data_IF_221888604819
#
_entry.id   IF_221888604819
#
_cell.length_a   1.000
_cell.length_b   1.000
_cell.length_c   1.000
_cell.angle_alpha   90.00
_cell.angle_beta   90.00
_cell.angle_gamma   90.00
#
_symmetry.space_group_name_H-M   'P 1'
#
loop_
_entity.id
_entity.type
_entity.pdbx_description
1 polymer ?
#
# COMPACT_ATOMS: atom_id res chain seq x y z
N UNK A 1 17.63 72.01 55.19
CA UNK A 1 16.16 70.75 54.91
C UNK A 1 17.20 70.09 54.11
N UNK A 2 17.51 69.20 54.55
CA UNK A 2 18.52 67.96 53.20
C UNK A 2 17.23 67.09 52.59
N UNK A 3 16.87 66.89 51.54
CA UNK A 3 16.17 66.35 50.92
C UNK A 3 16.45 64.87 50.82
N UNK A 4 15.31 64.64 51.61
CA UNK A 4 15.22 62.47 51.61
C UNK A 4 14.66 61.84 50.75
N UNK A 5 14.07 62.79 49.39
CA UNK A 5 13.50 62.00 48.28
C UNK A 5 14.91 61.48 47.21
N UNK A 6 15.74 61.63 47.32
CA UNK A 6 16.94 61.29 46.52
C UNK A 6 17.46 60.21 47.28
N UNK A 7 17.65 59.65 47.98
CA UNK A 7 18.10 57.93 48.87
C UNK A 7 17.28 57.30 48.14
N UNK A 8 15.60 57.63 48.56
CA UNK A 8 14.98 56.29 48.08
C UNK A 8 14.94 55.69 46.91
N UNK A 9 15.42 56.64 45.77
CA UNK A 9 15.03 56.78 44.30
C UNK A 9 16.35 55.55 43.69
N UNK A 10 17.84 55.79 44.33
CA UNK A 10 18.71 55.14 44.26
C UNK A 10 18.25 53.06 44.72
N UNK A 11 18.20 53.65 45.98
CA UNK A 11 17.63 51.94 46.17
C UNK A 11 16.77 51.52 45.70
N UNK A 12 16.01 51.98 45.01
CA UNK A 12 14.52 51.46 44.14
C UNK A 12 14.93 50.85 42.98
N UNK A 13 16.00 51.60 42.69
CA UNK A 13 16.58 50.82 41.20
C UNK A 13 17.39 50.10 41.41
N UNK A 14 18.36 49.98 42.20
CA UNK A 14 19.61 48.77 42.43
C UNK A 14 18.30 47.44 43.31
N UNK A 15 17.05 47.84 43.23
CA UNK A 15 16.52 46.49 43.74
C UNK A 15 15.82 46.10 42.55
N UNK A 16 15.49 47.01 41.53
CA UNK A 16 14.74 46.32 40.56
C UNK A 16 15.86 46.07 39.48
N UNK A 17 17.07 46.61 39.29
CA UNK A 17 18.12 45.79 38.63
C UNK A 17 18.56 44.20 39.41
N UNK A 18 18.88 44.23 40.62
CA UNK A 18 19.37 43.14 40.90
C UNK A 18 18.25 42.02 40.67
N UNK A 19 16.84 42.25 40.45
CA UNK A 19 15.81 41.44 40.73
C UNK A 19 15.82 40.58 39.24
N UNK A 20 16.17 41.54 38.32
CA UNK A 20 16.05 41.62 37.01
C UNK A 20 17.26 41.02 36.27
N UNK A 21 17.96 40.62 37.13
CA UNK A 21 19.28 40.14 36.72
C UNK A 21 19.19 38.34 37.41
N UNK A 22 18.27 38.01 38.32
CA UNK A 22 17.75 36.97 38.96
C UNK A 22 16.89 36.03 38.14
N UNK A 23 16.16 36.62 37.41
CA UNK A 23 15.23 36.19 36.55
C UNK A 23 15.82 35.20 35.30
N UNK A 24 17.18 35.66 34.73
CA UNK A 24 17.43 34.84 33.21
C UNK A 24 18.23 33.97 33.56
N UNK A 25 18.23 33.45 34.79
CA UNK A 25 18.69 31.68 35.33
C UNK A 25 17.83 30.54 35.16
N UNK A 26 16.71 31.34 34.55
CA UNK A 26 15.72 29.65 34.67
C UNK A 26 15.37 29.59 33.67
N UNK A 27 16.12 29.41 32.57
CA UNK A 27 15.59 28.99 30.90
C UNK A 27 16.74 28.43 30.61
N UNK A 28 16.93 26.60 30.48
CA UNK A 28 18.14 25.98 30.24
C UNK A 28 17.72 24.78 31.00
N UNK A 29 16.17 24.65 30.44
CA UNK A 29 16.31 22.77 30.31
C UNK A 29 15.64 23.01 29.13
N UNK A 30 16.38 23.38 27.86
CA UNK A 30 16.46 22.71 26.53
C UNK A 30 16.30 21.02 26.94
N UNK A 31 15.40 20.66 26.53
CA UNK A 31 14.81 19.10 26.14
C UNK A 31 15.31 19.24 24.75
N UNK A 32 16.59 18.34 24.88
CA UNK A 32 17.56 17.99 23.42
C UNK A 32 16.26 17.36 22.90
N UNK A 33 15.56 17.52 22.38
CA UNK A 33 15.19 16.58 21.00
C UNK A 33 16.28 16.65 20.42
N UNK A 34 17.03 15.81 20.73
CA UNK A 34 18.05 15.68 19.53
C UNK A 34 17.21 15.17 18.14
N UNK A 35 16.99 16.08 17.83
CA UNK A 35 17.00 15.73 15.81
C UNK A 35 18.07 15.08 15.21
N UNK A 36 17.85 13.42 16.12
CA UNK A 36 18.88 12.80 14.55
C UNK A 36 18.79 13.35 13.32
N UNK A 37 19.59 13.56 12.92
CA UNK A 37 19.61 14.28 11.57
C UNK A 37 20.39 13.24 10.40
N UNK A 38 19.16 12.07 10.35
CA UNK A 38 19.15 10.94 9.75
C UNK A 38 18.88 11.25 8.24
N UNK A 39 20.24 10.59 7.58
CA UNK A 39 20.61 11.62 6.34
C UNK A 39 21.01 9.98 5.57
N UNK A 40 21.17 10.07 4.15
CA UNK A 40 22.10 9.05 3.46
C UNK A 40 20.57 8.89 2.54
N UNK A 41 21.08 7.31 1.40
CA UNK A 41 19.94 6.99 0.43
C UNK A 41 19.63 5.66 0.86
N UNK A 42 18.08 5.13 0.34
CA UNK A 42 17.53 4.15 0.36
C UNK A 42 17.25 4.06 -0.77
N UNK A 43 17.64 2.99 -1.55
CA UNK A 43 17.18 1.94 -2.83
C UNK A 43 15.92 1.34 -2.14
N UNK A 44 15.25 1.27 -3.37
CA UNK A 44 13.89 0.35 -3.40
C UNK A 44 13.45 0.19 -4.50
N UNK A 45 13.04 -1.46 -4.89
CA UNK A 45 12.65 -1.12 -6.29
C UNK A 45 11.69 -3.22 -6.05
N UNK A 46 11.05 -3.17 -7.27
CA UNK A 46 10.35 -4.83 -7.27
C UNK A 46 8.56 -4.06 -7.86
N UNK A 47 7.45 -4.83 -7.05
CA UNK A 47 6.39 -5.14 -7.88
C UNK A 47 5.61 -3.47 -7.86
N UNK A 48 4.72 -3.67 -9.12
CA UNK A 48 4.15 -2.32 -9.45
C UNK A 48 3.06 -2.04 -8.52
N UNK A 49 2.39 -3.24 -7.82
CA UNK A 49 1.51 -2.77 -7.06
C UNK A 49 1.69 -3.21 -5.47
N UNK A 50 2.66 -2.81 -5.18
CA UNK A 50 3.46 -2.39 -3.86
C UNK A 50 4.15 -0.72 -3.84
N UNK A 51 4.60 -0.57 -5.39
CA UNK A 51 5.32 0.52 -5.50
C UNK A 51 4.00 1.81 -4.91
N UNK A 52 2.55 1.82 -5.35
CA UNK A 52 2.25 3.13 -5.06
C UNK A 52 1.87 3.14 -3.24
N UNK A 53 2.19 2.35 -2.59
CA UNK A 53 2.62 2.51 -0.97
C UNK A 53 3.34 2.65 -0.67
N UNK A 54 4.64 2.32 -0.69
CA UNK A 54 5.93 2.38 -0.65
C UNK A 54 6.11 3.61 -0.91
N UNK A 55 5.82 4.11 -2.32
CA UNK A 55 5.94 5.54 -2.73
C UNK A 55 5.37 6.75 -1.32
N UNK A 56 4.30 6.64 -1.09
CA UNK A 56 3.39 7.33 -0.53
C UNK A 56 3.95 7.11 0.86
N UNK A 57 4.68 6.41 1.68
CA UNK A 57 5.52 5.82 2.47
C UNK A 57 6.91 6.89 2.54
N UNK A 58 7.16 6.51 1.57
CA UNK A 58 8.62 7.18 1.18
C UNK A 58 8.77 9.12 1.13
N UNK A 59 7.73 9.19 0.24
CA UNK A 59 7.16 10.91 0.54
C UNK A 59 7.08 11.31 2.09
N UNK A 60 6.18 10.90 2.47
CA UNK A 60 5.81 11.08 3.88
C UNK A 60 7.33 10.84 5.14
N UNK A 61 7.86 9.89 4.88
CA UNK A 61 9.28 9.62 5.27
C UNK A 61 10.10 10.59 5.06
N UNK A 62 10.49 10.97 3.92
CA UNK A 62 11.64 12.54 3.49
C UNK A 62 11.23 13.36 4.00
N UNK A 63 9.66 14.06 4.01
CA UNK A 63 8.87 15.17 4.54
C UNK A 63 9.45 15.51 5.98
N UNK A 64 9.95 14.67 6.78
CA UNK A 64 9.89 14.02 8.26
C UNK A 64 11.07 14.22 8.18
N UNK A 65 12.15 13.87 7.04
CA UNK A 65 13.93 13.21 7.55
C UNK A 65 14.18 13.82 5.81
N UNK A 66 14.45 15.18 5.91
CA UNK A 66 14.75 15.99 4.70
C UNK A 66 16.27 15.84 3.83
N UNK A 67 17.27 15.30 5.10
CA UNK A 67 18.43 14.83 4.45
C UNK A 67 18.58 13.35 4.14
N UNK A 68 17.43 12.65 4.25
CA UNK A 68 17.17 11.41 3.75
C UNK A 68 16.88 11.34 2.05
N UNK A 69 17.21 10.26 1.12
CA UNK A 69 16.54 10.50 -0.17
C UNK A 69 15.94 8.91 -0.04
N UNK A 70 14.94 8.84 -0.46
CA UNK A 70 14.46 7.18 -0.82
C UNK A 70 14.14 7.21 -2.49
N UNK A 71 14.50 6.55 -2.89
CA UNK A 71 14.42 6.15 -4.43
C UNK A 71 13.25 5.06 -4.77
N UNK A 72 12.49 4.76 -5.42
CA UNK A 72 11.68 3.78 -5.28
C UNK A 72 11.29 3.12 -7.03
N UNK A 73 11.61 2.35 -7.30
CA UNK A 73 11.82 1.80 -9.10
C UNK A 73 10.56 0.96 -8.75
N UNK A 74 10.45 0.42 -9.98
CA UNK A 74 9.46 -0.18 -10.41
C UNK A 74 10.31 -1.64 -11.86
N UNK A 75 9.96 -2.65 -11.66
CA UNK A 75 10.66 -3.71 -12.26
C UNK A 75 10.06 -4.82 -12.23
N UNK A 76 9.09 -4.91 -11.42
CA UNK A 76 8.03 -6.23 -10.97
C UNK A 76 8.73 -7.37 -10.27
N UNK A 77 7.45 -7.81 -9.31
CA UNK A 77 8.30 -8.24 -8.13
C UNK A 77 9.45 -9.26 -8.39
N UNK A 78 9.76 -9.86 -9.70
CA UNK A 78 10.73 -10.57 -10.35
C UNK A 78 12.30 -9.50 -10.65
N UNK A 79 12.07 -8.85 -11.46
CA UNK A 79 12.81 -7.77 -11.41
C UNK A 79 13.58 -7.48 -10.21
N UNK A 80 13.14 -7.04 -9.38
CA UNK A 80 12.83 -6.12 -7.55
C UNK A 80 13.91 -7.61 -6.81
N UNK A 81 14.05 -8.42 -7.28
CA UNK A 81 14.33 -9.88 -6.30
C UNK A 81 16.06 -10.20 -7.13
N UNK A 82 15.88 -9.32 -8.35
CA UNK A 82 16.94 -9.96 -9.38
C UNK A 82 18.11 -8.37 -8.69
N UNK A 83 17.46 -7.19 -8.50
CA UNK A 83 18.56 -6.46 -7.88
C UNK A 83 18.48 -6.76 -6.48
N UNK A 84 17.80 -6.73 -5.32
CA UNK A 84 17.62 -6.87 -4.23
C UNK A 84 18.76 -8.26 -3.57
N UNK A 85 18.69 -9.38 -4.72
CA UNK A 85 19.39 -10.89 -4.30
C UNK A 85 21.00 -10.16 -4.66
N UNK A 86 21.39 -8.99 -5.31
CA UNK A 86 22.46 -8.59 -5.44
C UNK A 86 23.08 -7.03 -5.04
N UNK A 87 22.50 -7.03 -3.54
CA UNK A 87 22.40 -5.77 -3.01
C UNK A 87 22.44 -4.49 -3.94
N UNK A 88 21.94 -4.33 -4.64
CA UNK A 88 21.60 -3.39 -5.69
C UNK A 88 20.31 -2.21 -5.16
N UNK A 89 19.78 -3.01 -4.56
CA UNK A 89 18.82 -2.04 -3.53
C UNK A 89 18.74 -2.77 -1.95
N UNK A 90 18.37 -1.83 -1.25
CA UNK A 90 17.67 -2.35 0.20
C UNK A 90 16.41 -3.17 0.80
N UNK A 91 15.68 -2.81 -0.14
CA UNK A 91 14.16 -2.99 -0.05
C UNK A 91 14.09 -3.74 -1.45
N UNK A 92 12.85 -4.77 -1.13
CA UNK A 92 12.50 -5.26 -2.72
C UNK A 92 11.01 -5.40 -2.15
N UNK A 93 10.01 -4.84 -2.55
CA UNK A 93 8.71 -4.74 -2.82
C UNK A 93 7.82 -6.01 -3.87
N UNK A 94 7.42 -6.98 -3.27
CA UNK A 94 6.50 -7.85 -3.81
C UNK A 94 4.60 -8.49 -3.60
N UNK A 95 4.70 -8.72 -4.34
CA UNK A 95 3.24 -9.07 -4.48
C UNK A 95 2.74 -10.28 -4.51
N UNK A 96 3.90 -11.33 -4.62
CA UNK A 96 3.85 -12.72 -3.66
C UNK A 96 4.95 -13.20 -3.22
N UNK A 97 4.84 -14.17 -2.43
CA UNK A 97 6.52 -14.58 -1.46
C UNK A 97 7.17 -14.76 -2.81
N UNK A 98 8.71 -14.56 -1.90
CA UNK A 98 9.84 -15.10 -2.67
C UNK A 98 9.73 -16.92 -3.00
N UNK A 99 10.24 -17.03 -4.61
CA UNK A 99 10.60 -18.27 -4.99
C UNK A 99 10.94 -19.16 -4.35
N UNK A 100 11.87 -19.79 -4.84
CA UNK A 100 12.82 -20.70 -4.14
C UNK A 100 14.16 -20.04 -5.05
N UNK A 101 14.59 -20.38 -6.73
CA UNK A 101 15.34 -20.04 -7.42
C UNK A 101 15.91 -18.30 -6.98
N UNK A 102 14.90 -17.49 -6.27
CA UNK A 102 14.85 -16.06 -5.87
C UNK A 102 15.69 -16.04 -4.62
N UNK A 103 15.18 -16.63 -3.76
CA UNK A 103 15.97 -17.19 -2.78
C UNK A 103 17.68 -17.63 -2.31
N UNK A 104 17.60 -18.76 -3.61
CA UNK A 104 18.60 -19.12 -4.03
C UNK A 104 19.89 -18.08 -4.59
N UNK A 105 19.19 -17.57 -5.47
CA UNK A 105 20.08 -16.05 -5.59
C UNK A 105 20.20 -15.64 -4.43
N UNK A 106 19.77 -15.27 -3.76
CA UNK A 106 19.74 -14.12 -2.55
C UNK A 106 20.58 -14.57 -1.69
N UNK A 107 21.04 -16.27 -1.56
CA UNK A 107 21.87 -17.14 -0.80
C UNK A 107 23.23 -17.01 -1.30
N UNK A 108 23.53 -17.38 -2.64
CA UNK A 108 24.41 -17.20 -3.30
C UNK A 108 25.44 -16.23 -3.56
N UNK A 109 24.83 -14.73 -3.16
CA UNK A 109 25.33 -13.35 -3.29
C UNK A 109 25.47 -13.32 -1.53
N UNK A 110 25.02 -13.78 -0.47
CA UNK A 110 25.13 -13.62 0.69
C UNK A 110 24.15 -12.58 1.15
N UNK A 111 22.77 -12.68 0.19
CA UNK A 111 22.18 -11.33 0.94
C UNK A 111 21.03 -12.39 2.04
N UNK A 112 21.37 -12.22 2.97
CA UNK A 112 20.08 -12.42 4.16
C UNK A 112 19.01 -10.83 4.10
N UNK A 113 18.03 -11.64 4.66
CA UNK A 113 17.00 -10.84 4.63
C UNK A 113 15.68 -11.12 5.48
N UNK A 114 15.06 -9.79 5.86
CA UNK A 114 13.77 -10.53 6.60
C UNK A 114 12.28 -10.04 5.84
N UNK A 115 11.47 -10.57 5.79
CA UNK A 115 10.41 -10.82 4.97
C UNK A 115 9.44 -9.99 5.78
N UNK A 116 8.49 -8.68 5.60
CA UNK A 116 7.32 -8.03 6.11
C UNK A 116 6.59 -8.32 5.46
N UNK A 117 4.78 -8.54 5.62
CA UNK A 117 3.73 -8.36 4.96
C UNK A 117 3.59 -7.13 5.39
N UNK A 118 3.17 -6.25 4.30
CA UNK A 118 2.73 -4.90 4.59
C UNK A 118 1.47 -4.59 4.32
N UNK A 119 0.53 -5.32 3.78
CA UNK A 119 -1.22 -5.32 3.39
C UNK A 119 -1.43 -6.49 2.58
N UNK A 120 -3.05 -6.01 1.97
CA UNK A 120 -3.05 -6.96 1.02
C UNK A 120 -4.16 -6.46 0.26
N UNK A 121 -3.75 -7.19 -0.88
CA UNK A 121 -4.45 -6.34 -2.49
C UNK A 121 -5.74 -7.19 -2.59
N UNK A 122 -7.08 -7.23 -2.62
CA UNK A 122 -7.94 -7.55 -2.38
C UNK A 122 -8.68 -7.03 -3.73
N UNK A 123 -9.66 -7.93 -4.32
CA UNK A 123 -10.39 -7.25 -5.75
C UNK A 123 -11.51 -7.54 -5.47
N UNK A 124 -12.70 -6.84 -5.50
CA UNK A 124 -14.09 -6.68 -6.21
C UNK A 124 -14.18 -7.04 -7.02
N UNK A 125 -14.82 -8.01 -7.52
CA UNK A 125 -15.80 -8.43 -8.59
C UNK A 125 -17.30 -8.30 -8.50
N UNK A 126 -17.46 -6.62 -9.03
CA UNK A 126 -18.73 -5.72 -8.89
C UNK A 126 -19.77 -5.89 -9.62
N UNK A 127 -20.67 -5.67 -9.69
CA UNK A 127 -22.39 -5.21 -10.46
C UNK A 127 -23.13 -4.33 -10.18
N UNK A 128 -23.83 -3.70 -11.19
CA UNK A 128 -25.00 -2.63 -10.98
C UNK A 128 -25.87 -4.06 -9.62
N UNK A 129 -26.23 -2.44 -8.87
CA UNK A 129 -27.08 -2.83 -7.77
C UNK A 129 -28.42 -3.66 -8.02
N UNK A 130 -28.82 -3.45 -9.19
CA UNK A 130 -30.38 -4.18 -9.50
C UNK A 130 -30.31 -5.32 -10.63
N UNK A 131 -29.29 -5.72 -10.67
CA UNK A 131 -28.50 -6.74 -11.55
C UNK A 131 -28.85 -8.29 -10.45
N UNK A 132 -29.79 -9.19 -10.81
CA UNK A 132 -30.44 -10.29 -9.83
C UNK A 132 -29.71 -11.18 -10.06
N UNK A 133 -29.25 -11.77 -11.41
CA UNK A 133 -28.47 -13.05 -11.87
C UNK A 133 -27.30 -12.96 -11.60
N UNK A 134 -26.15 -12.10 -11.46
CA UNK A 134 -24.62 -11.97 -11.82
C UNK A 134 -24.72 -12.47 -9.72
N UNK A 135 -24.93 -12.96 -9.44
CA UNK A 135 -24.56 -13.52 -7.88
C UNK A 135 -23.30 -14.12 -7.29
N UNK A 136 -22.81 -15.16 -8.41
CA UNK A 136 -21.46 -15.77 -8.27
C UNK A 136 -21.00 -16.30 -9.91
N UNK A 137 -19.83 -15.92 -9.50
CA UNK A 137 -18.92 -16.55 -10.79
C UNK A 137 -17.87 -17.42 -10.28
N UNK A 138 -17.62 -18.34 -11.22
CA UNK A 138 -16.36 -18.96 -11.00
C UNK A 138 -14.99 -18.36 -12.02
N UNK A 139 -14.06 -18.65 -11.66
CA UNK A 139 -12.81 -17.73 -12.36
C UNK A 139 -12.66 -18.60 -13.63
N UNK A 140 -13.37 -19.32 -14.03
CA UNK A 140 -13.43 -19.95 -15.27
C UNK A 140 -14.77 -19.10 -16.20
N UNK A 141 -15.61 -19.06 -15.30
CA UNK A 141 -16.52 -17.77 -16.00
C UNK A 141 -15.84 -16.37 -16.16
N UNK A 142 -15.39 -15.86 -15.20
CA UNK A 142 -14.54 -14.56 -14.79
C UNK A 142 -13.73 -14.74 -16.46
N UNK A 143 -12.88 -15.78 -16.63
CA UNK A 143 -11.79 -15.97 -18.03
C UNK A 143 -12.64 -15.99 -19.17
N UNK A 144 -13.76 -16.54 -19.35
CA UNK A 144 -14.86 -16.72 -20.14
C UNK A 144 -15.36 -15.05 -20.27
N UNK A 145 -15.35 -14.26 -19.55
CA UNK A 145 -15.91 -12.46 -19.53
C UNK A 145 -14.98 -12.16 -19.80
N UNK A 146 -13.62 -12.58 -19.10
CA UNK A 146 -12.71 -11.11 -19.30
C UNK A 146 -11.20 -11.38 -20.31
N UNK A 147 -11.31 -12.70 -21.00
CA UNK A 147 -10.35 -13.52 -21.76
C UNK A 147 -10.00 -12.87 -22.52
N UNK A 148 -8.80 -12.70 -23.40
CA UNK A 148 -8.58 -12.26 -24.83
C UNK A 148 -9.29 -12.78 -26.12
N UNK A 149 -9.65 -14.37 -25.68
CA UNK A 149 -10.39 -14.73 -26.92
C UNK A 149 -11.85 -14.42 -26.72
N UNK A 150 -12.06 -13.64 -25.85
CA UNK A 150 -13.75 -13.58 -25.61
C UNK A 150 -14.27 -11.74 -26.42
N UNK A 151 -12.69 -11.36 -26.56
CA UNK A 151 -13.63 -9.81 -27.49
C UNK A 151 -14.00 -10.23 -28.70
N UNK A 152 -15.19 -9.30 -28.86
CA UNK A 152 -16.49 -9.46 -30.42
C UNK A 152 -17.04 -11.11 -30.16
N UNK A 153 -16.41 -11.94 -29.50
CA UNK A 153 -17.00 -12.80 -29.40
C UNK A 153 -17.84 -13.25 -28.59
N UNK A 154 -17.58 -13.22 -27.17
CA UNK A 154 -19.01 -13.45 -26.04
C UNK A 154 -19.15 -11.74 -25.33
N UNK A 155 -20.20 -11.57 -26.01
CA UNK A 155 -21.00 -10.20 -26.13
C UNK A 155 -22.42 -10.20 -25.08
N UNK A 156 -22.66 -11.34 -24.86
CA UNK A 156 -24.41 -11.74 -24.22
C UNK A 156 -24.20 -12.86 -22.81
N UNK A 157 -24.49 -12.54 -21.86
CA UNK A 157 -24.57 -12.99 -20.63
C UNK A 157 -24.51 -14.52 -21.00
N UNK A 158 -25.95 -14.92 -21.76
CA UNK A 158 -26.22 -16.54 -21.97
C UNK A 158 -25.31 -17.20 -22.60
N UNK A 159 -24.12 -16.48 -23.10
CA UNK A 159 -23.27 -17.38 -23.51
C UNK A 159 -21.66 -17.70 -22.79
N UNK A 160 -21.80 -16.87 -21.37
CA UNK A 160 -21.02 -17.32 -20.04
C UNK A 160 -21.41 -18.38 -19.70
N UNK A 161 -23.31 -18.38 -19.07
CA UNK A 161 -23.96 -19.52 -18.97
C UNK A 161 -25.06 -19.14 -19.08
N UNK A 162 -25.81 -20.49 -19.92
CA UNK A 162 -27.12 -20.48 -20.54
C UNK A 162 -28.28 -20.30 -19.12
N UNK A 163 -27.75 -20.36 -18.42
CA UNK A 163 -29.30 -19.37 -16.84
C UNK A 163 -29.26 -18.66 -16.76
N UNK A 164 -28.00 -17.52 -17.66
CA UNK A 164 -27.93 -16.18 -17.48
C UNK A 164 -29.08 -15.54 -18.88
N UNK A 165 -29.63 -14.33 -18.44
CA UNK A 165 -30.21 -13.90 -19.50
C UNK A 165 -29.84 -13.42 -20.88
N UNK A 166 -30.09 -13.79 -21.94
CA UNK A 166 -29.60 -13.05 -23.14
C UNK A 166 -29.35 -11.58 -23.58
N UNK A 167 -28.83 -10.96 -22.48
CA UNK A 167 -28.54 -9.70 -22.20
C UNK A 167 -26.78 -9.34 -22.96
N UNK A 168 -27.04 -7.84 -23.04
CA UNK A 168 -25.61 -7.69 -23.76
C UNK A 168 -24.36 -7.46 -22.33
N UNK A 169 -23.22 -7.54 -22.56
CA UNK A 169 -22.21 -7.47 -21.48
C UNK A 169 -21.77 -6.37 -21.60
N UNK A 170 -21.98 -5.53 -20.57
CA UNK A 170 -21.57 -4.27 -20.63
C UNK A 170 -20.05 -4.19 -19.46
N UNK A 171 -18.71 -3.64 -19.88
CA UNK A 171 -17.68 -4.17 -19.20
C UNK A 171 -16.84 -3.24 -18.62
N UNK A 172 -16.39 -2.43 -17.24
CA UNK A 172 -15.79 -1.64 -16.85
C UNK A 172 -14.81 -2.02 -15.75
N UNK A 173 -13.68 -1.46 -16.17
CA UNK A 173 -12.05 -2.20 -15.70
C UNK A 173 -11.12 -1.19 -15.46
N UNK A 174 -10.08 -1.57 -14.83
CA UNK A 174 -8.82 -0.20 -14.47
C UNK A 174 -8.17 -0.52 -15.85
N UNK A 175 -7.86 0.90 -15.96
CA UNK A 175 -6.82 0.47 -17.42
C UNK A 175 -5.37 0.10 -17.21
N UNK A 176 -4.66 -0.41 -18.38
CA UNK A 176 -3.34 -1.01 -18.47
C UNK A 176 -2.37 -0.45 -18.02
N UNK A 177 -2.10 0.41 -16.84
CA UNK A 177 -1.16 1.13 -16.02
C UNK A 177 -1.39 0.42 -15.22
N UNK A 178 -2.88 0.13 -14.43
CA UNK A 178 -3.04 -0.05 -13.38
C UNK A 178 -2.42 -1.47 -12.88
N UNK A 179 -1.92 -1.89 -11.69
CA UNK A 179 -1.59 -3.02 -10.99
C UNK A 179 -2.49 -4.31 -10.72
N UNK A 180 -3.81 -3.25 -10.66
CA UNK A 180 -5.02 -3.86 -10.16
C UNK A 180 -5.29 -4.61 -11.72
N UNK A 181 -5.12 -4.25 -12.82
CA UNK A 181 -5.38 -4.93 -14.12
C UNK A 181 -4.60 -6.21 -14.20
N UNK A 182 -3.08 -5.73 -14.01
CA UNK A 182 -1.95 -6.68 -14.59
C UNK A 182 -2.62 -7.97 -13.31
N UNK A 183 -3.05 -7.46 -12.35
CA UNK A 183 -3.48 -8.31 -11.28
C UNK A 183 -4.22 -9.77 -11.51
N UNK A 184 -5.61 -8.79 -11.56
CA UNK A 184 -6.64 -9.84 -12.30
C UNK A 184 -6.64 -11.00 -13.33
N UNK A 185 -5.70 -10.24 -14.36
CA UNK A 185 -5.74 -11.00 -15.88
C UNK A 185 -4.71 -11.70 -15.44
N UNK A 186 -3.88 -11.42 -14.48
CA UNK A 186 -2.86 -13.21 -14.44
C UNK A 186 -3.61 -14.20 -13.44
N UNK A 187 -4.43 -13.44 -12.47
CA UNK A 187 -5.18 -15.09 -12.14
C UNK A 187 -6.19 -15.27 -12.42
N UNK A 188 -6.63 -14.23 -13.92
CA UNK A 188 -8.34 -14.98 -13.73
C UNK A 188 -7.84 -15.14 -15.39
N UNK A 189 -7.06 -15.38 -16.02
CA UNK A 189 -6.65 -14.98 -17.38
C UNK A 189 -5.03 -16.07 -17.65
N UNK A 190 -4.53 -16.07 -16.78
CA UNK A 190 -3.06 -16.96 -16.29
C UNK A 190 -2.07 -15.77 -16.83
N UNK A 191 -2.09 -14.83 -17.12
CA UNK A 191 -1.15 -14.01 -17.61
C UNK A 191 -1.54 -12.55 -17.56
N UNK A 192 -0.64 -11.94 -17.13
CA UNK A 192 -0.44 -10.43 -16.50
C UNK A 192 -0.76 -9.38 -17.87
N UNK A 193 -1.59 -8.79 -18.16
CA UNK A 193 -1.94 -7.98 -19.19
C UNK A 193 -3.00 -8.28 -20.32
N UNK A 194 -3.19 -9.89 -20.32
CA UNK A 194 -3.70 -10.34 -21.20
C UNK A 194 -5.52 -10.48 -20.60
N UNK A 195 -6.34 -9.57 -21.48
CA UNK A 195 -7.65 -9.14 -21.46
C UNK A 195 -7.57 -8.96 -22.69
N UNK A 196 -9.20 -8.82 -23.33
CA UNK A 196 -10.06 -8.09 -24.26
C UNK A 196 -10.10 -6.77 -24.22
N UNK A 197 -10.16 -6.18 -25.13
CA UNK A 197 -10.21 -4.86 -24.89
C UNK A 197 -11.20 -4.05 -25.29
N UNK A 198 -12.19 -4.44 -25.65
CA UNK A 198 -13.60 -4.32 -25.75
C UNK A 198 -14.27 -4.05 -24.48
N UNK A 199 -13.74 -3.62 -23.45
CA UNK A 199 -14.19 -2.78 -22.35
C UNK A 199 -13.95 -1.68 -22.24
N UNK A 200 -14.99 -0.68 -21.03
CA UNK A 200 -14.76 0.59 -20.84
C UNK A 200 -13.46 0.91 -19.72
N UNK A 201 -12.30 1.15 -19.90
CA UNK A 201 -11.03 1.18 -18.90
C UNK A 201 -10.88 2.84 -18.52
N UNK A 202 -10.57 2.53 -17.26
CA UNK A 202 -10.30 3.95 -16.30
C UNK A 202 -9.39 3.77 -15.30
N UNK A 203 -8.76 5.15 -15.24
CA UNK A 203 -7.61 4.73 -13.94
C UNK A 203 -8.18 5.34 -12.96
N UNK A 204 -9.89 5.63 -12.76
CA UNK A 204 -10.40 6.40 -12.03
C UNK A 204 -11.57 5.54 -11.65
N UNK A 205 -11.53 5.15 -10.62
CA UNK A 205 -12.83 4.06 -9.67
C UNK A 205 -13.66 4.55 -9.99
N UNK A 206 -14.05 5.92 -9.45
CA UNK A 206 -15.28 6.74 -9.81
C UNK A 206 -15.99 6.29 -11.29
N UNK A 207 -15.16 6.38 -12.00
CA UNK A 207 -15.33 6.59 -13.84
C UNK A 207 -16.08 5.09 -13.20
N UNK A 208 -15.52 3.94 -13.17
CA UNK A 208 -16.05 3.06 -13.04
C UNK A 208 -17.23 2.35 -12.43
N UNK A 209 -17.25 2.80 -11.20
CA UNK A 209 -18.45 3.02 -10.04
C UNK A 209 -19.91 3.68 -11.00
N UNK A 210 -19.31 4.82 -11.27
CA UNK A 210 -20.55 5.40 -12.21
C UNK A 210 -21.22 4.82 -13.38
N UNK A 211 -20.20 4.40 -14.26
CA UNK A 211 -20.17 3.37 -15.50
C UNK A 211 -21.11 1.88 -14.83
N UNK A 212 -20.14 1.26 -13.94
CA UNK A 212 -21.24 0.03 -13.55
C UNK A 212 -22.65 0.33 -12.61
N UNK A 213 -23.01 1.66 -11.97
CA UNK A 213 -24.16 1.76 -11.20
C UNK A 213 -25.08 2.84 -12.31
N UNK A 214 -24.71 2.57 -13.93
CA UNK A 214 -25.34 3.37 -15.48
C UNK A 214 -25.89 2.15 -15.71
N UNK A 215 -25.83 1.14 -16.17
CA UNK A 215 -26.84 -0.12 -16.97
C UNK A 215 -26.72 -1.53 -15.97
N UNK A 216 -27.73 -1.71 -15.93
CA UNK A 216 -28.29 -2.73 -15.21
C UNK A 216 -27.31 -4.23 -15.24
N UNK A 217 -27.08 -4.41 -16.55
CA UNK A 217 -26.19 -5.99 -17.31
C UNK A 217 -24.73 -5.41 -17.25
N UNK A 218 -24.28 -4.37 -16.48
CA UNK A 218 -22.86 -4.14 -16.32
C UNK A 218 -22.05 -4.91 -15.31
N UNK A 219 -20.85 -5.53 -15.34
CA UNK A 219 -19.81 -5.87 -14.60
C UNK A 219 -18.76 -4.93 -14.36
N UNK A 220 -18.12 -5.14 -13.11
CA UNK A 220 -16.84 -4.44 -13.26
C UNK A 220 -15.92 -5.08 -12.37
N UNK A 221 -14.51 -4.44 -12.20
CA UNK A 221 -13.35 -4.89 -10.75
C UNK A 221 -12.90 -3.91 -10.89
N UNK A 222 -12.52 -3.73 -9.46
CA UNK A 222 -11.46 -2.75 -8.83
C UNK A 222 -11.03 -3.00 -7.02
N UNK A 223 -10.37 -2.35 -6.70
CA UNK A 223 -9.39 -2.61 -5.27
C UNK A 223 -11.16 -2.82 -4.05
N UNK A 224 -10.66 -3.85 -3.64
CA UNK A 224 -11.97 -3.97 -2.83
C UNK A 224 -12.32 -2.82 -1.46
N UNK A 225 -10.84 -2.24 -1.21
CA UNK A 225 -11.44 -0.95 -0.21
C UNK A 225 -12.43 -0.07 -1.26
N UNK A 226 -11.86 0.24 -2.17
CA UNK A 226 -13.14 0.82 -3.07
C UNK A 226 -14.19 0.68 -3.05
N UNK A 227 -14.88 -0.71 -3.10
CA UNK A 227 -15.87 -1.36 -2.87
C UNK A 227 -16.51 -1.43 -1.72
N UNK A 228 -16.02 -1.73 -0.59
CA UNK A 228 -16.09 -1.01 0.34
C UNK A 228 -16.80 0.48 0.84
N UNK A 229 -16.65 1.10 0.54
CA UNK A 229 -17.02 2.77 0.43
C UNK A 229 -18.18 2.62 -0.44
N UNK A 230 -18.22 2.37 -1.41
CA UNK A 230 -19.32 2.15 -2.66
C UNK A 230 -20.25 1.12 -2.47
N UNK A 231 -20.29 0.43 -1.39
CA UNK A 231 -21.41 -0.75 -1.17
C UNK A 231 -23.12 -0.24 -1.38
N UNK A 232 -23.17 0.97 -1.30
CA UNK A 232 -24.81 1.41 -1.24
C UNK A 232 -25.25 1.28 -2.67
N UNK A 233 -23.92 1.56 -3.63
CA UNK A 233 -24.24 1.79 -5.16
C UNK A 233 -24.14 0.75 -5.97
N UNK A 234 -23.61 -0.30 -5.24
CA UNK A 234 -23.08 -1.45 -6.02
C UNK A 234 -23.36 -2.92 -5.21
N UNK A 235 -23.54 -3.86 -6.08
CA UNK A 235 -23.79 -5.47 -5.86
C UNK A 235 -22.53 -5.88 -6.01
N UNK A 236 -22.10 -6.92 -4.92
CA UNK A 236 -20.87 -7.98 -5.14
C UNK A 236 -21.51 -8.89 -5.75
N UNK A 237 -20.12 -9.73 -6.17
CA UNK A 237 -20.48 -10.99 -7.11
C UNK A 237 -19.23 -11.87 -6.10
N UNK A 238 -19.77 -12.84 -5.52
CA UNK A 238 -19.07 -14.25 -5.43
C UNK A 238 -17.95 -14.69 -6.11
N UNK A 239 -16.92 -15.06 -6.07
CA UNK A 239 -15.80 -15.56 -6.68
C UNK A 239 -15.55 -17.07 -6.35
N UNK A 240 -15.55 -17.86 -6.76
CA UNK A 240 -15.53 -19.14 -6.27
C UNK A 240 -16.79 -19.83 -5.20
N UNK A 241 -17.98 -19.28 -5.13
CA UNK A 241 -18.89 -19.10 -3.50
C UNK A 241 -18.20 -18.14 -2.72
N UNK A 242 -17.13 -17.79 -2.79
CA UNK A 242 -17.04 -16.72 -1.56
C UNK A 242 -16.80 -15.50 -1.83
N UNK A 243 -17.75 -14.69 -0.67
CA UNK A 243 -17.88 -12.96 -1.16
C UNK A 243 -16.47 -12.23 -0.29
N UNK A 244 -15.77 -11.40 -1.20
CA UNK A 244 -14.78 -10.59 -0.82
C UNK A 244 -15.26 -9.92 0.77
N UNK A 245 -14.46 -9.75 1.43
CA UNK A 245 -14.74 -9.33 2.40
C UNK A 245 -12.94 -8.89 3.28
N UNK A 246 -12.79 -7.95 4.43
CA UNK A 246 -11.35 -7.86 5.03
C UNK A 246 -11.08 -9.46 5.94
N UNK A 247 -11.80 -10.19 6.02
CA UNK A 247 -11.75 -11.44 6.58
C UNK A 247 -11.54 -12.30 5.66
N UNK A 248 -11.93 -12.51 4.39
CA UNK A 248 -12.06 -13.83 2.99
C UNK A 248 -10.52 -13.61 2.76
N UNK A 249 -10.32 -11.52 2.34
CA UNK A 249 -8.98 -11.42 1.87
C UNK A 249 -7.44 -11.85 2.93
N UNK A 250 -8.02 -11.37 3.75
CA UNK A 250 -7.25 -11.39 5.08
C UNK A 250 -6.56 -13.11 5.39
N UNK A 251 -7.39 -14.09 4.93
CA UNK A 251 -7.09 -15.41 5.34
C UNK A 251 -6.71 -16.06 4.15
N UNK A 252 -6.77 -15.21 3.21
CA UNK A 252 -6.69 -15.76 1.39
C UNK A 252 -7.84 -17.28 1.03
N UNK A 253 -8.72 -17.10 2.15
CA UNK A 253 -10.11 -17.96 1.20
C UNK A 253 -10.68 -17.29 0.06
N UNK A 254 -10.36 -16.49 -0.14
CA UNK A 254 -10.98 -14.96 -1.47
C UNK A 254 -9.55 -15.20 -2.61
N UNK A 255 -10.53 -16.10 -3.67
CA UNK A 255 -9.07 -16.24 -4.89
C UNK A 255 -8.57 -14.99 -5.65
N UNK A 256 -9.20 -14.02 -5.37
CA UNK A 256 -8.45 -12.53 -6.07
C UNK A 256 -8.15 -11.69 -4.94
N UNK A 257 -7.56 -12.28 -4.03
CA UNK A 257 -6.79 -11.98 -2.91
C UNK A 257 -4.91 -12.33 -3.19
N UNK A 258 -4.22 -11.42 -2.78
CA UNK A 258 -2.50 -11.33 -2.45
C UNK A 258 -2.06 -10.26 -1.76
N UNK A 259 -1.28 -11.37 -1.29
CA UNK A 259 0.02 -10.00 0.41
C UNK A 259 0.21 -9.44 0.00
N UNK A 260 0.83 -8.24 0.05
CA UNK A 260 1.92 -7.18 -0.05
C UNK A 260 2.79 -7.28 0.78
N UNK A 261 4.43 -7.61 0.38
CA UNK A 261 5.38 -7.33 0.90
C UNK A 261 6.53 -6.66 0.90
N UNK A 262 7.22 -6.67 1.41
CA UNK A 262 8.45 -5.43 1.84
C UNK A 262 9.53 -6.49 2.15
N UNK A 263 10.85 -6.97 1.10
CA UNK A 263 11.75 -7.60 1.38
C UNK A 263 12.95 -6.58 2.37
N UNK A 264 13.37 -7.24 3.14
CA UNK A 264 14.10 -5.79 4.16
C UNK A 264 15.77 -6.74 3.65
N UNK A 265 17.10 -6.02 3.21
CA UNK A 265 18.25 -6.65 3.82
C UNK A 265 18.55 -6.74 5.12
N UNK A 266 18.90 -7.98 5.79
CA UNK A 266 19.57 -7.41 7.20
C UNK A 266 21.27 -6.53 7.32
N UNK A 267 21.52 -6.50 6.68
CA UNK A 267 22.84 -6.05 6.34
C UNK A 267 22.85 -4.14 6.14
N UNK A 268 21.59 -4.05 5.44
CA UNK A 268 20.88 -2.34 5.51
C UNK A 268 20.53 -1.96 6.68
N UNK A 269 19.61 -2.94 6.79
CA UNK A 269 18.87 -2.65 8.61
C UNK A 269 20.15 -2.57 9.55
N UNK A 270 21.10 -3.32 9.76
CA UNK A 270 22.38 -2.83 10.75
C UNK A 270 23.24 -1.86 10.45
N UNK A 271 23.11 -1.43 9.27
CA UNK A 271 24.66 -0.85 8.52
C UNK A 271 24.06 0.74 8.49
N UNK A 272 22.68 1.19 7.93
CA UNK A 272 21.88 1.74 7.63
C UNK A 272 21.09 2.25 8.64
N UNK A 273 21.00 3.40 9.48
CA UNK A 273 20.12 3.71 10.32
C UNK A 273 18.89 4.50 9.14
N UNK A 274 19.43 5.07 8.22
CA UNK A 274 18.05 5.70 7.62
C UNK A 274 17.39 4.27 6.93
N UNK A 275 17.25 3.31 6.60
CA UNK A 275 17.09 1.63 6.34
C UNK A 275 16.15 1.15 7.60
N UNK A 276 16.78 1.44 8.33
CA UNK A 276 16.00 0.75 10.13
C UNK A 276 14.74 1.79 10.17
N UNK A 277 15.07 3.36 10.40
CA UNK A 277 13.75 3.96 10.91
C UNK A 277 12.71 4.37 9.50
N UNK A 278 13.08 4.07 8.67
CA UNK A 278 12.19 3.90 6.68
C UNK A 278 11.26 2.71 7.13
N UNK A 279 12.00 1.62 7.66
CA UNK A 279 10.98 0.24 7.52
C UNK A 279 9.93 0.09 9.06
N UNK A 280 10.60 1.09 10.16
CA UNK A 280 9.94 1.14 11.69
C UNK A 280 8.93 2.43 11.03
N UNK A 281 9.27 2.78 10.23
CA UNK A 281 7.96 4.01 9.97
C UNK A 281 7.02 3.73 9.12
N UNK A 282 7.76 2.91 8.02
CA UNK A 282 6.45 1.65 6.93
C UNK A 282 5.79 0.92 7.90
N UNK A 283 6.22 0.63 8.92
CA UNK A 283 5.29 -0.64 10.21
C UNK A 283 4.72 0.42 11.16
N UNK A 284 4.94 2.20 11.02
CA UNK A 284 3.95 2.48 12.33
C UNK A 284 2.70 2.14 11.82
N UNK A 285 1.72 3.03 12.47
CA UNK A 285 0.41 3.36 12.96
C UNK A 285 -0.15 4.07 11.48
N UNK A 286 1.00 5.48 11.56
CA UNK A 286 0.85 6.50 10.55
C UNK A 286 1.42 5.38 8.55
N UNK A 287 2.84 4.99 9.06
CA UNK A 287 2.58 4.13 7.47
C UNK A 287 1.68 3.17 7.08
N UNK A 288 1.33 2.57 7.99
CA UNK A 288 0.23 1.25 7.85
C UNK A 288 -1.00 2.32 7.22
N UNK A 289 -1.57 3.52 8.06
CA UNK A 289 -2.69 3.86 6.90
C UNK A 289 -2.81 4.49 5.90
N UNK A 290 -1.48 4.34 5.68
CA UNK A 290 -0.84 4.44 3.77
C UNK A 290 -1.67 3.68 2.96
N UNK A 291 -1.40 2.52 3.54
CA UNK A 291 -2.08 0.98 3.06
C UNK A 291 -3.56 0.77 2.62
N UNK A 292 -4.43 1.58 3.17
CA UNK A 292 -5.77 2.17 3.22
C UNK A 292 -5.92 2.78 2.62
N UNK A 293 -5.37 4.16 2.43
CA UNK A 293 -5.68 5.07 1.52
C UNK A 293 -5.35 4.91 0.18
N UNK A 294 -4.45 4.10 -0.36
CA UNK A 294 -4.18 3.73 -1.50
C UNK A 294 -4.94 3.18 -1.84
N UNK A 295 -5.40 2.08 -1.07
CA UNK A 295 -7.21 1.18 -1.21
C UNK A 295 -7.00 -0.12 -0.99
N UNK A 296 -5.54 -0.39 -0.36
CA UNK A 296 -5.32 -1.49 0.38
C UNK A 296 -5.86 -2.45 1.92
N UNK A 297 -6.01 -3.59 2.30
CA UNK A 297 -6.48 -3.50 3.16
C UNK A 297 -5.39 -4.14 4.34
N UNK A 298 -5.71 -3.63 5.50
CA UNK A 298 -4.46 -4.14 6.42
C UNK A 298 -4.18 -5.51 6.94
N UNK A 299 -2.77 -5.55 7.39
CA UNK A 299 -2.57 -6.80 7.71
C UNK A 299 -3.31 -7.07 8.90
N UNK A 300 -3.75 -8.46 9.42
CA UNK A 300 -3.69 -8.56 11.30
C UNK A 300 -3.09 -8.11 12.05
N UNK A 301 -3.48 -7.31 13.18
CA UNK A 301 -2.51 -6.35 14.40
C UNK A 301 -1.50 -7.25 14.69
N UNK A 302 -1.47 -8.60 15.16
CA UNK A 302 -0.88 -9.52 15.42
C UNK A 302 0.10 -10.16 14.86
N UNK A 303 0.19 -10.04 13.25
CA UNK A 303 0.99 -10.46 12.51
C UNK A 303 1.94 -8.69 12.02
N UNK A 304 1.02 -7.68 12.33
CA UNK A 304 1.70 -6.26 12.69
C UNK A 304 2.75 -6.07 13.78
N UNK A 305 2.21 -6.28 14.68
CA UNK A 305 3.00 -6.82 15.73
C UNK A 305 4.18 -7.64 15.78
N UNK A 306 3.99 -8.93 15.07
CA UNK A 306 5.14 -9.65 14.86
C UNK A 306 6.37 -9.10 13.96
N UNK A 307 5.82 -8.42 12.57
CA UNK A 307 6.30 -7.57 11.69
C UNK A 307 7.44 -6.68 12.46
N UNK A 308 6.58 -6.04 13.44
CA UNK A 308 7.75 -4.97 14.00
C UNK A 308 9.05 -5.53 15.24
N UNK A 309 8.50 -6.62 15.61
CA UNK A 309 9.34 -7.49 16.51
C UNK A 309 10.68 -7.99 15.96
N UNK A 310 10.27 -8.64 14.26
CA UNK A 310 10.86 -8.78 13.29
C UNK A 310 12.40 -8.11 13.12
N UNK A 311 11.86 -7.14 13.12
CA UNK A 311 12.79 -6.20 12.87
C UNK A 311 13.42 -5.60 14.15
N UNK A 312 12.88 -5.64 14.80
CA UNK A 312 13.85 -5.15 16.17
C UNK A 312 14.95 -6.08 16.92
N UNK A 313 14.55 -7.09 16.43
CA UNK A 313 15.12 -8.60 16.43
C UNK A 313 16.60 -8.91 15.38
N UNK A 314 16.19 -8.30 14.03
CA UNK A 314 17.29 -8.16 12.87
C UNK A 314 18.93 -7.47 13.48
N UNK A 315 18.15 -6.38 14.24
CA UNK A 315 19.16 -5.44 14.38
C UNK A 315 20.14 -5.55 15.52
N UNK A 316 19.87 -6.57 16.54
CA UNK A 316 20.39 -6.61 18.11
C UNK A 316 21.72 -7.84 17.08
#
# INVERSE_FOLDING_TARGET
MFNSSLMLRDSIILYLVVFFMLSMAACGSSSDSSVSNLSGAIAIDGSSTVYPVTEAVAEEFQIANPDTRVTVGVSGTGGGFTKFCVSDTDISGASRPIKDNERELCAENGVEFIELRVGLDGLAVVKNKDNNYLNDLSMDQLAKVWGPASEDSVMKWSQVDSSFPAEDIDLYGPGTDSGTFDFFTEEVNGEGGASRGDYTPSEDDNVLVTGIAGNEHSMGYFGYAYYAENMDTLGIIKVNGVTPSNETVSNGSYALSRPLYIYVSINSLQKKEQVLEFVRYYLSDEGIAMVIEVGYSNVPVDELEASRRTVEESVQ
#
